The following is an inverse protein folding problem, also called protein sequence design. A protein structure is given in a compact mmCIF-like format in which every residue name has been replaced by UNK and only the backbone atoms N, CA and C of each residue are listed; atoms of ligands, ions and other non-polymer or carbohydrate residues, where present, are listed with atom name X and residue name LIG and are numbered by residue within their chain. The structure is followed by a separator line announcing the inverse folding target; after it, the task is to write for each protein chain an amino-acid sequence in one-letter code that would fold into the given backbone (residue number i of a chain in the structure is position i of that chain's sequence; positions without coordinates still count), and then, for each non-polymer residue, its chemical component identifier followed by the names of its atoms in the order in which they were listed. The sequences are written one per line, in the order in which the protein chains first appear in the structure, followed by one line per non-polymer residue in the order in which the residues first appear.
data_IF_003958655324
#
_entry.id   IF_003958655324
#
_cell.length_a   1.000
_cell.length_b   1.000
_cell.length_c   1.000
_cell.angle_alpha   90.00
_cell.angle_beta   90.00
_cell.angle_gamma   90.00
#
_symmetry.space_group_name_H-M   'P 1'
#
loop_
_entity.id
_entity.type
_entity.pdbx_description
1 polymer ?
#
# COMPACT_ATOMS: atom_id res chain seq x y z
N UNK A 1 -28.48 12.24 0.47
CA UNK A 1 -27.75 11.95 -0.82
C UNK A 1 -26.53 11.66 -0.87
N UNK A 2 -26.16 10.31 -0.28
CA UNK A 2 -24.66 9.82 -0.73
C UNK A 2 -24.30 8.96 -1.68
N UNK A 3 -23.61 9.25 -2.49
CA UNK A 3 -23.84 9.10 -3.91
C UNK A 3 -23.27 7.25 -3.51
N UNK A 4 -24.16 6.61 -4.46
CA UNK A 4 -24.36 5.21 -4.76
C UNK A 4 -23.57 4.44 -6.04
N UNK A 5 -22.72 5.51 -6.57
CA UNK A 5 -22.31 4.59 -8.14
C UNK A 5 -20.61 4.91 -7.85
N UNK A 6 -20.12 4.02 -6.81
CA UNK A 6 -18.69 3.87 -7.09
C UNK A 6 -18.14 2.64 -6.94
N UNK A 7 -19.37 1.80 -6.12
CA UNK A 7 -18.88 0.46 -5.53
C UNK A 7 -18.10 -0.81 -6.29
N UNK A 8 -18.65 -0.50 -8.06
CA UNK A 8 -18.43 -2.03 -8.36
C UNK A 8 -16.68 -1.96 -8.79
N UNK A 9 -16.41 -1.03 -9.58
CA UNK A 9 -14.97 -0.82 -9.82
C UNK A 9 -13.54 -0.24 -8.92
N UNK A 10 -13.82 0.37 -7.79
CA UNK A 10 -13.15 -0.06 -6.39
C UNK A 10 -12.83 -1.53 -5.80
N UNK A 11 -14.23 -2.03 -5.96
CA UNK A 11 -14.11 -3.35 -5.43
C UNK A 11 -13.38 -4.26 -6.40
N UNK A 12 -13.59 -4.37 -7.72
CA UNK A 12 -12.86 -4.84 -8.43
C UNK A 12 -10.90 -4.98 -8.24
N UNK A 13 -10.60 -3.81 -8.11
CA UNK A 13 -9.21 -3.23 -8.59
C UNK A 13 -8.48 -3.47 -6.95
N UNK A 14 -9.53 -3.54 -6.01
CA UNK A 14 -9.33 -3.98 -4.29
C UNK A 14 -8.26 -5.24 -4.62
N UNK A 15 -10.14 -6.16 -4.72
CA UNK A 15 -10.12 -7.79 -4.72
C UNK A 15 -8.18 -7.86 -5.63
N UNK A 16 -8.14 -7.10 -6.59
CA UNK A 16 -6.77 -7.75 -7.62
C UNK A 16 -5.75 -7.38 -6.72
N UNK A 17 -5.27 -6.39 -6.17
CA UNK A 17 -4.42 -5.92 -5.39
C UNK A 17 -4.06 -6.61 -4.21
N UNK A 18 -5.26 -6.90 -3.72
CA UNK A 18 -5.20 -8.22 -2.48
C UNK A 18 -4.65 -9.43 -2.52
N UNK A 19 -4.92 -10.05 -3.58
CA UNK A 19 -4.84 -11.49 -4.41
C UNK A 19 -3.12 -11.28 -4.76
N UNK A 20 -2.43 -10.02 -4.81
CA UNK A 20 -1.31 -10.24 -5.19
C UNK A 20 -0.37 -9.73 -3.68
N UNK A 21 -0.85 -10.08 -2.59
CA UNK A 21 -0.66 -9.91 -1.22
C UNK A 21 0.09 -11.23 -1.21
N UNK A 22 2.03 -10.95 -0.77
CA UNK A 22 2.21 -12.60 -0.62
C UNK A 22 2.15 -13.06 0.87
N UNK A 23 2.21 -14.64 0.80
CA UNK A 23 1.99 -15.03 2.20
C UNK A 23 3.10 -15.27 2.81
N UNK A 24 3.05 -15.18 4.44
CA UNK A 24 4.83 -15.05 5.20
C UNK A 24 4.79 -16.64 5.10
N UNK A 25 5.97 -16.83 5.12
CA UNK A 25 5.94 -18.44 5.34
C UNK A 25 5.60 -18.88 7.18
N UNK A 26 4.90 -19.88 6.64
CA UNK A 26 4.56 -20.92 7.64
C UNK A 26 5.61 -20.56 8.83
N UNK A 27 5.08 -20.38 10.10
CA UNK A 27 5.75 -19.95 11.25
C UNK A 27 5.31 -19.07 12.26
N UNK A 28 4.61 -18.05 11.95
CA UNK A 28 3.81 -17.18 12.58
C UNK A 28 1.87 -16.75 12.69
N UNK A 29 1.69 -17.77 13.38
CA UNK A 29 0.00 -18.10 13.59
C UNK A 29 -0.49 -16.54 13.95
N UNK A 30 -1.07 -15.68 13.21
CA UNK A 30 -1.78 -14.66 13.41
C UNK A 30 -3.17 -14.38 14.08
N UNK A 31 -2.80 -14.75 15.36
CA UNK A 31 -3.97 -14.95 16.46
C UNK A 31 -5.23 -14.17 16.21
N UNK A 32 -5.42 -13.21 15.52
CA UNK A 32 -6.52 -12.13 15.52
C UNK A 32 -7.32 -11.86 14.30
N UNK A 33 -8.35 -12.50 14.37
CA UNK A 33 -9.69 -11.99 13.17
C UNK A 33 -9.54 -10.67 12.61
N UNK A 34 -8.96 -10.03 13.30
CA UNK A 34 -8.99 -8.11 13.47
C UNK A 34 -7.78 -8.08 12.33
N UNK A 35 -6.67 -8.58 12.61
CA UNK A 35 -5.37 -8.77 11.40
C UNK A 35 -5.69 -9.54 10.33
N UNK A 36 -6.43 -10.55 10.21
CA UNK A 36 -6.92 -10.84 9.00
C UNK A 36 -7.67 -10.13 7.89
N UNK A 37 -8.54 -9.32 8.39
CA UNK A 37 -9.31 -8.08 7.32
C UNK A 37 -8.21 -6.72 7.22
N UNK A 38 -7.50 -6.95 8.21
CA UNK A 38 -6.34 -5.48 8.14
C UNK A 38 -6.10 -5.03 6.85
N UNK A 39 -5.62 -6.14 5.88
CA UNK A 39 -4.49 -5.98 4.38
C UNK A 39 -5.82 -5.23 3.34
N UNK A 40 -6.84 -5.83 3.03
CA UNK A 40 -7.89 -5.45 2.86
C UNK A 40 -8.65 -3.61 3.02
N UNK A 41 -8.17 -3.48 4.36
CA UNK A 41 -8.92 -2.25 4.90
C UNK A 41 -7.40 -1.28 4.36
N UNK A 42 -5.96 -1.40 4.39
CA UNK A 42 -5.56 -0.84 3.79
C UNK A 42 -5.10 -0.91 2.47
N UNK A 43 -5.45 -1.59 1.49
CA UNK A 43 -5.54 -1.81 0.00
C UNK A 43 -6.30 -0.79 -0.35
N UNK A 44 -7.60 -0.68 0.25
CA UNK A 44 -8.95 0.18 0.06
C UNK A 44 -9.15 1.64 0.67
N UNK A 45 -7.94 1.77 1.29
CA UNK A 45 -7.78 3.05 1.55
C UNK A 45 -6.66 3.34 0.56
N UNK A 46 -5.92 2.81 0.51
CA UNK A 46 -5.01 3.30 -0.83
C UNK A 46 -5.48 3.35 -2.33
N UNK A 47 -6.47 2.60 -3.02
CA UNK A 47 -7.23 2.65 -3.77
C UNK A 47 -7.79 3.96 -3.90
N UNK A 48 -8.82 4.34 -2.75
CA UNK A 48 -9.41 5.54 -2.51
C UNK A 48 -8.56 6.81 -2.77
N UNK A 49 -7.37 7.02 -2.46
CA UNK A 49 -6.13 8.07 -2.82
C UNK A 49 -5.70 7.91 -3.62
N UNK A 50 -5.53 7.09 -4.47
CA UNK A 50 -4.94 7.09 -5.84
C UNK A 50 -5.92 6.90 -7.04
N UNK A 51 -7.36 6.53 -6.61
CA UNK A 51 -8.24 7.30 -7.44
C UNK A 51 -8.48 9.11 -7.66
N UNK A 52 -7.65 9.63 -6.66
CA UNK A 52 -7.76 10.89 -6.94
C UNK A 52 -6.60 11.78 -7.70
N UNK A 53 -5.77 11.00 -8.09
CA UNK A 53 -4.47 10.95 -8.17
C UNK A 53 -4.21 10.41 -9.33
N UNK A 54 -5.44 9.44 -10.11
CA UNK A 54 -5.22 8.88 -11.30
C UNK A 54 -3.54 8.07 -11.32
N UNK A 55 -3.47 7.43 -10.18
CA UNK A 55 -2.50 6.72 -10.25
C UNK A 55 -2.34 5.20 -10.06
N UNK A 56 -3.44 4.56 -10.24
CA UNK A 56 -3.97 3.32 -10.10
C UNK A 56 -3.09 2.02 -11.06
N UNK A 57 -3.52 2.89 -12.25
CA UNK A 57 -3.10 1.92 -13.56
C UNK A 57 -1.74 1.72 -13.38
N UNK A 58 -0.63 2.79 -12.94
CA UNK A 58 0.99 2.51 -12.20
C UNK A 58 1.20 1.49 -11.30
N UNK A 59 0.03 1.69 -10.21
CA UNK A 59 0.26 0.72 -9.41
C UNK A 59 0.12 -0.65 -9.31
N UNK A 60 -1.03 -0.72 -10.39
CA UNK A 60 -1.37 -2.22 -10.73
C UNK A 60 0.11 -2.46 -11.50
N UNK A 61 0.73 -1.73 -12.38
CA UNK A 61 1.65 -2.13 -13.69
C UNK A 61 2.97 -2.81 -12.36
N UNK A 62 3.54 -1.70 -11.13
CA UNK A 62 4.33 -1.79 -10.80
C UNK A 62 4.48 -3.56 -10.22
N UNK A 63 3.05 -3.31 -9.45
CA UNK A 63 3.20 -4.91 -8.74
C UNK A 63 3.02 -6.33 -9.29
N UNK A 64 1.94 -5.90 -10.71
CA UNK A 64 1.95 -7.20 -11.49
C UNK A 64 3.51 -7.67 -12.17
N UNK A 65 4.60 -6.63 -12.87
CA UNK A 65 5.45 -6.90 -13.57
C UNK A 65 6.34 -7.00 -12.25
N UNK A 66 6.38 -6.56 -11.47
CA UNK A 66 7.81 -6.25 -10.46
C UNK A 66 8.61 -5.61 -11.12
N UNK A 67 8.51 -4.16 -12.05
CA UNK A 67 9.30 -3.57 -12.83
C UNK A 67 10.30 -2.30 -11.86
N UNK A 68 10.76 -2.44 -11.36
CA UNK A 68 11.48 -1.28 -10.26
C UNK A 68 11.72 0.05 -11.28
N UNK A 69 11.40 0.25 -12.48
CA UNK A 69 11.25 1.64 -13.61
C UNK A 69 10.08 2.26 -13.86
N UNK A 70 8.89 1.35 -13.06
CA UNK A 70 7.77 2.04 -12.94
C UNK A 70 7.99 3.84 -12.45
N UNK A 71 7.07 4.34 -13.21
CA UNK A 71 6.54 5.68 -12.25
C UNK A 71 6.13 5.99 -10.71
N UNK A 72 6.60 6.86 -10.06
CA UNK A 72 6.31 7.10 -8.51
C UNK A 72 4.95 7.01 -8.30
N UNK A 73 4.18 5.99 -7.64
CA UNK A 73 2.98 6.07 -6.75
C UNK A 73 2.94 6.79 -5.91
N UNK A 74 2.69 8.16 -5.66
CA UNK A 74 2.70 8.72 -4.64
C UNK A 74 1.17 8.69 -3.55
N UNK A 75 1.06 9.17 -2.59
CA UNK A 75 0.38 9.87 -1.48
C UNK A 75 0.35 10.68 -1.00
N UNK A 76 -0.46 11.78 -0.14
CA UNK A 76 0.02 12.69 0.51
C UNK A 76 0.34 12.55 1.97
N UNK A 77 1.29 12.84 2.32
CA UNK A 77 2.52 12.94 3.22
C UNK A 77 1.52 13.21 4.70
N UNK A 78 1.90 13.41 5.91
CA UNK A 78 1.19 13.59 7.19
C UNK A 78 2.00 14.49 7.82
N UNK A 79 1.75 15.08 8.60
CA UNK A 79 2.85 15.71 9.84
C UNK A 79 3.80 15.09 10.50
N UNK A 80 3.28 13.84 10.72
CA UNK A 80 4.26 12.55 11.24
C UNK A 80 4.76 11.78 10.13
N UNK A 81 4.05 11.62 8.84
CA UNK A 81 4.56 10.71 7.93
C UNK A 81 4.31 9.44 8.15
N UNK A 82 3.14 9.18 9.02
CA UNK A 82 2.47 7.71 9.45
C UNK A 82 0.78 8.26 8.70
N UNK A 83 0.42 7.11 8.18
CA UNK A 83 -0.48 6.18 7.99
C UNK A 83 -1.44 5.80 8.93
N UNK A 84 -2.75 6.36 9.15
CA UNK A 84 -3.88 5.43 9.74
C UNK A 84 -5.20 4.91 8.75
N UNK A 85 -4.74 3.48 9.02
CA UNK A 85 -5.63 2.56 9.07
C UNK A 85 -6.44 2.16 9.86
N UNK A 86 -7.58 2.25 9.76
CA UNK A 86 -8.56 2.02 11.11
C UNK A 86 -8.36 2.19 12.49
N UNK A 87 -7.89 1.43 13.16
CA UNK A 87 -7.02 1.89 14.44
C UNK A 87 -5.43 2.00 14.44
N UNK A 88 -5.17 1.37 13.74
CA UNK A 88 -3.57 1.59 13.47
C UNK A 88 -2.66 2.52 12.87
N UNK A 89 -1.63 3.07 13.34
CA UNK A 89 -0.97 3.73 12.81
C UNK A 89 0.76 3.13 11.99
N UNK A 90 1.04 3.60 11.05
CA UNK A 90 1.89 2.76 10.29
C UNK A 90 2.51 3.40 9.47
N UNK A 91 3.88 3.22 9.04
CA UNK A 91 4.33 3.70 7.91
C UNK A 91 4.23 3.53 6.46
N UNK A 92 3.70 4.03 5.60
CA UNK A 92 3.00 3.66 4.54
C UNK A 92 3.69 2.94 3.46
N UNK A 93 5.26 3.41 3.05
CA UNK A 93 6.30 2.51 2.29
C UNK A 93 6.47 1.46 2.72
N UNK A 94 6.65 0.86 4.54
CA UNK A 94 6.79 -0.18 5.21
C UNK A 94 5.38 -0.78 4.92
N UNK A 95 4.54 -0.52 5.10
CA UNK A 95 3.16 -1.54 4.80
C UNK A 95 3.12 -2.47 3.69
N UNK A 96 3.14 -1.53 2.76
CA UNK A 96 2.95 -1.71 1.30
C UNK A 96 4.21 -2.37 0.31
N UNK A 97 5.53 -2.46 1.34
CA UNK A 97 6.15 -3.55 0.55
C UNK A 97 6.38 -4.75 0.94
N UNK A 98 6.11 -4.90 2.75
CA UNK A 98 5.58 -6.11 3.37
C UNK A 98 4.51 -6.19 2.60
N UNK A 99 3.90 -6.25 2.21
CA UNK A 99 2.37 -6.83 1.46
C UNK A 99 2.82 -7.69 0.15
N UNK A 100 3.45 -6.60 -0.76
CA UNK A 100 3.92 -6.75 -2.03
C UNK A 100 4.81 -7.49 -2.11
N UNK A 101 5.68 -7.39 -1.71
CA UNK A 101 7.58 -7.66 -1.90
C UNK A 101 8.36 -8.90 -0.72
N UNK A 102 7.55 -7.94 0.36
CA UNK A 102 8.80 -8.73 1.43
C UNK A 102 7.97 -8.85 2.87
N UNK A 103 7.34 -10.20 2.98
CA UNK A 103 6.29 -10.58 3.77
C UNK A 103 6.95 -10.54 5.52
N UNK A 104 8.24 -10.96 5.47
CA UNK A 104 9.02 -10.68 7.00
C UNK A 104 9.52 -9.43 7.30
N UNK A 105 8.98 -8.18 6.18
CA UNK A 105 10.09 -6.97 6.43
C UNK A 105 9.57 -6.45 8.27
N UNK A 106 10.39 -6.24 8.96
CA UNK A 106 10.19 -5.54 10.20
C UNK A 106 10.09 -4.23 10.32
N UNK A 107 10.86 -3.58 9.72
CA UNK A 107 11.26 -2.26 9.87
C UNK A 107 11.44 -1.54 8.53
N UNK A 108 11.70 -0.01 9.07
CA UNK A 108 11.96 0.90 7.97
C UNK A 108 13.37 1.03 7.56
N UNK A 109 14.15 0.68 8.57
CA UNK A 109 15.65 0.58 8.42
C UNK A 109 16.07 -0.60 7.39
N UNK A 110 15.66 -1.39 6.95
CA UNK A 110 15.98 -2.63 6.11
C UNK A 110 15.80 -2.23 4.53
N UNK A 111 14.64 -1.25 4.47
CA UNK A 111 14.24 -0.72 3.31
C UNK A 111 15.27 0.98 2.83
N UNK A 112 15.38 0.97 1.72
CA UNK A 112 16.46 1.85 0.56
C UNK A 112 15.47 1.96 -0.59
N UNK A 113 15.74 3.18 -0.50
CA UNK A 113 15.17 3.57 -2.03
C UNK A 113 15.71 3.29 -3.24
N UNK A 114 15.30 3.28 -3.97
CA UNK A 114 16.01 2.69 -5.53
C UNK A 114 16.40 4.59 -6.09
N UNK A 115 17.67 4.43 -6.78
CA UNK A 115 18.10 5.85 -7.08
C UNK A 115 17.36 6.46 -7.97
N UNK A 116 16.23 6.29 -8.58
CA UNK A 116 15.28 6.67 -9.51
C UNK A 116 13.80 7.31 -9.33
N UNK A 117 14.06 6.78 -7.76
CA UNK A 117 13.07 6.97 -7.20
C UNK A 117 12.79 8.92 -6.39
N UNK A 118 11.91 9.20 -7.50
CA UNK A 118 11.75 10.73 -6.72
C UNK A 118 11.37 11.36 -6.21
N UNK A 119 10.38 10.19 -4.93
CA UNK A 119 9.54 10.54 -4.04
C UNK A 119 9.91 9.67 -2.75
N UNK A 120 11.13 9.50 -2.85
CA UNK A 120 11.91 8.33 -1.75
C UNK A 120 10.89 9.07 -0.09
N UNK A 121 10.62 7.74 0.64
CA UNK A 121 10.20 8.67 2.14
C UNK A 121 11.08 9.25 3.07
N UNK A 122 12.54 8.93 2.73
CA UNK A 122 13.72 9.93 3.54
C UNK A 122 13.92 10.96 3.24
N UNK A 123 13.09 12.20 2.01
CA UNK A 123 13.47 13.02 1.62
C UNK A 123 12.17 14.10 2.22
N UNK A 124 11.35 13.32 2.81
CA UNK A 124 10.32 14.07 4.19
C UNK A 124 9.59 14.93 2.98
N UNK A 125 9.84 14.81 1.83
CA UNK A 125 8.73 15.98 0.47
C UNK A 125 7.63 15.99 1.03
N UNK A 126 7.00 17.07 0.55
CA UNK A 126 5.57 17.07 0.13
C UNK A 126 4.94 16.64 -1.09
N UNK A 127 3.66 16.24 -1.07
CA UNK A 127 3.75 14.97 -2.38
C UNK A 127 2.15 15.33 -2.79
#
# INVERSE_FOLDING_TARGET
MKGLFDIGTASATVRRLVAMIREKPLGEETTNIEDEHWPEKAVKSLVKKLKKSKAIGELEKAISTEDPNTDCVCIPRSLDGRLQVSQRKCLPHVIYCRMWRYPELASSHQLKSVPHCRFPYSKKLES
#
